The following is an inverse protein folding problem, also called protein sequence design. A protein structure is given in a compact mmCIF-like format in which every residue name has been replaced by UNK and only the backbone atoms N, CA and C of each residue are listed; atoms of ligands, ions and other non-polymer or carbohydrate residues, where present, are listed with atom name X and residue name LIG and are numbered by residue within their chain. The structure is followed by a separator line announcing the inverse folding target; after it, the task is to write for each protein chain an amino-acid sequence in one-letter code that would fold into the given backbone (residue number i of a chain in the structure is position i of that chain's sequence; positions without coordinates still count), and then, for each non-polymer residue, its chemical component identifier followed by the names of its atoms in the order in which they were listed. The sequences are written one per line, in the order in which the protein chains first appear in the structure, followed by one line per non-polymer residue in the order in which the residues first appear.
data_IF_316164314211
#
_entry.id   IF_316164314211
#
_cell.length_a   1.000
_cell.length_b   1.000
_cell.length_c   1.000
_cell.angle_alpha   90.00
_cell.angle_beta   90.00
_cell.angle_gamma   90.00
#
_symmetry.space_group_name_H-M   'P 1'
#
loop_
_entity.id
_entity.type
_entity.pdbx_description
1 polymer ?
#
# COMPACT_ATOMS: atom_id res chain seq x y z
N UNK A 1 -17.52 1.13 -4.95
CA UNK A 1 -15.94 0.94 -4.58
C UNK A 1 -15.06 0.15 -5.43
N UNK A 2 -14.17 0.55 -5.83
CA UNK A 2 -12.93 0.10 -6.80
C UNK A 2 -11.66 -0.20 -5.74
N UNK A 3 -11.44 -1.84 -5.88
CA UNK A 3 -10.91 -2.30 -4.94
C UNK A 3 -9.53 -2.21 -5.42
N UNK A 4 -9.76 -2.79 -6.96
CA UNK A 4 -8.16 -2.46 -7.72
C UNK A 4 -8.72 -2.46 -9.36
N UNK A 5 -7.89 -2.49 -10.22
CA UNK A 5 -7.33 -2.23 -11.49
C UNK A 5 -6.89 -3.12 -12.15
N UNK A 6 -7.43 -3.99 -13.08
CA UNK A 6 -5.91 -5.14 -13.93
C UNK A 6 -6.46 -4.82 -15.26
N UNK A 7 -5.40 -4.70 -16.06
CA UNK A 7 -5.51 -4.38 -17.57
C UNK A 7 -4.17 -3.82 -17.90
N UNK A 8 -3.89 -3.07 -19.31
CA UNK A 8 -2.92 -2.89 -19.79
C UNK A 8 -2.31 -1.99 -19.42
N UNK A 9 -0.80 -1.10 -19.12
CA UNK A 9 -0.84 -0.23 -18.66
C UNK A 9 0.31 0.62 -20.01
N UNK A 10 -0.96 1.86 -20.81
CA UNK A 10 -0.68 2.39 -21.47
C UNK A 10 -0.17 3.45 -21.61
N UNK A 11 0.40 3.99 -20.19
CA UNK A 11 1.23 5.51 -20.02
C UNK A 11 1.11 5.97 -18.54
N UNK A 12 2.25 6.51 -18.69
CA UNK A 12 2.58 7.17 -17.09
C UNK A 12 2.62 8.33 -17.39
N UNK A 13 1.98 9.96 -17.06
CA UNK A 13 1.87 10.86 -16.58
C UNK A 13 2.10 11.27 -15.29
N UNK A 14 2.74 12.18 -15.06
CA UNK A 14 3.51 12.99 -13.87
C UNK A 14 3.40 12.01 -12.45
N UNK A 15 2.06 12.03 -11.90
CA UNK A 15 2.10 11.11 -11.06
C UNK A 15 1.06 10.29 -11.58
N UNK A 16 0.78 9.74 -12.54
CA UNK A 16 -0.57 9.09 -12.47
C UNK A 16 -0.38 7.92 -13.71
N UNK A 17 -0.57 6.64 -13.58
CA UNK A 17 -0.83 5.28 -14.58
C UNK A 17 -1.29 5.38 -15.05
N UNK A 18 -1.94 5.21 -16.68
CA UNK A 18 -3.05 4.94 -17.18
C UNK A 18 -3.45 3.59 -17.44
N UNK A 19 -4.22 2.45 -17.35
CA UNK A 19 -4.53 1.42 -17.28
C UNK A 19 -5.72 1.11 -18.36
N UNK A 20 -5.64 0.54 -19.30
CA UNK A 20 -6.72 0.31 -20.33
C UNK A 20 -7.55 -1.05 -20.05
N UNK A 21 -8.33 -0.83 -19.72
CA UNK A 21 -9.53 -2.09 -19.45
C UNK A 21 -10.48 -1.98 -19.84
N UNK A 22 -10.64 -2.89 -21.56
CA UNK A 22 -11.81 -3.14 -22.54
C UNK A 22 -11.75 -1.73 -23.06
N UNK A 23 -10.55 -0.66 -23.18
CA UNK A 23 -11.25 0.17 -24.08
C UNK A 23 -11.49 1.65 -23.22
N UNK A 24 -11.33 1.22 -21.41
CA UNK A 24 -11.44 2.35 -20.76
C UNK A 24 -10.14 2.70 -20.24
N UNK A 25 -9.38 3.77 -19.87
CA UNK A 25 -8.28 4.01 -19.76
C UNK A 25 -8.40 4.63 -17.86
N UNK A 26 -8.27 3.96 -17.31
CA UNK A 26 -8.38 4.41 -16.38
C UNK A 26 -7.19 4.97 -15.42
N UNK A 27 -7.29 6.92 -14.90
CA UNK A 27 -5.81 7.40 -14.42
C UNK A 27 -5.79 7.31 -13.13
N UNK A 28 -4.84 6.49 -12.30
CA UNK A 28 -4.41 5.95 -11.08
C UNK A 28 -3.33 6.88 -10.54
N UNK A 29 -3.62 7.75 -9.64
CA UNK A 29 -2.15 8.48 -8.78
C UNK A 29 -1.41 7.66 -7.96
N UNK A 30 -0.47 7.22 -8.50
CA UNK A 30 0.32 6.78 -7.55
C UNK A 30 1.64 6.81 -7.28
N UNK A 31 2.22 6.98 -5.64
CA UNK A 31 3.79 7.02 -5.32
C UNK A 31 4.90 6.61 -6.34
N UNK A 32 5.71 8.01 -6.33
CA UNK A 32 6.47 7.79 -7.58
C UNK A 32 7.62 6.83 -7.49
N UNK A 33 7.79 6.17 -5.97
CA UNK A 33 8.44 5.26 -6.05
C UNK A 33 7.72 3.84 -6.34
N UNK A 34 6.37 3.94 -6.49
CA UNK A 34 5.74 3.18 -6.92
C UNK A 34 5.63 3.09 -8.42
N UNK A 35 5.09 3.77 -9.55
CA UNK A 35 5.42 4.28 -10.58
C UNK A 35 6.72 3.93 -11.13
N UNK A 36 7.68 4.00 -10.45
CA UNK A 36 8.89 3.00 -11.23
C UNK A 36 9.20 2.07 -11.29
N UNK A 37 8.39 1.25 -10.18
CA UNK A 37 8.22 -0.36 -9.95
C UNK A 37 7.46 -1.12 -11.33
N UNK A 38 6.84 0.08 -11.83
CA UNK A 38 6.06 -0.72 -13.11
C UNK A 38 6.36 -1.43 -14.36
N UNK A 39 5.75 -2.42 -14.78
CA UNK A 39 6.53 -2.54 -15.90
C UNK A 39 6.32 -1.99 -16.96
N UNK A 40 7.15 -2.14 -18.39
CA UNK A 40 7.18 -1.76 -19.61
C UNK A 40 5.91 -1.47 -20.15
N UNK A 41 5.67 -0.53 -21.10
CA UNK A 41 4.46 0.45 -21.30
C UNK A 41 4.38 -1.28 -21.75
N UNK A 42 2.30 -1.56 -22.32
CA UNK A 42 1.53 -2.57 -22.83
C UNK A 42 1.93 -3.88 -22.18
N UNK A 43 2.38 -3.94 -20.93
CA UNK A 43 2.10 -5.30 -20.15
C UNK A 43 0.91 -4.94 -19.09
N UNK A 44 0.87 -6.39 -18.91
CA UNK A 44 -0.07 -6.23 -17.68
C UNK A 44 0.06 -5.58 -15.99
N UNK A 45 -1.14 -5.42 -15.55
CA UNK A 45 -0.45 -4.75 -14.78
C UNK A 45 -2.07 -5.03 -13.59
N UNK A 46 -1.75 -5.27 -12.10
CA UNK A 46 -2.36 -5.40 -11.36
C UNK A 46 -2.72 -4.02 -10.22
N UNK A 47 -3.52 -3.03 -10.47
CA UNK A 47 -3.17 -1.91 -9.34
C UNK A 47 -4.17 -1.98 -8.43
N UNK A 48 -3.80 -2.17 -6.56
CA UNK A 48 -4.68 -1.95 -5.69
C UNK A 48 -5.30 -0.81 -5.54
N UNK A 49 -6.50 -0.11 -5.06
CA UNK A 49 -7.13 1.14 -5.87
C UNK A 49 -8.33 1.61 -4.30
N UNK A 50 -7.96 2.89 -4.07
CA UNK A 50 -8.40 3.67 -3.84
C UNK A 50 -9.16 4.84 -4.37
N UNK A 51 -10.57 4.67 -4.00
CA UNK A 51 -11.73 5.67 -4.48
C UNK A 51 -11.72 6.74 -3.93
N UNK A 52 -11.33 7.99 -4.07
CA UNK A 52 -11.94 8.93 -3.37
C UNK A 52 -13.01 10.24 -3.91
N UNK A 53 -14.08 10.03 -3.90
CA UNK A 53 -15.32 10.85 -4.56
C UNK A 53 -15.18 12.24 -3.92
N UNK A 54 -15.09 13.54 -4.12
CA UNK A 54 -15.65 14.68 -3.67
C UNK A 54 -16.83 15.24 -4.71
N UNK A 55 -17.15 16.43 -4.37
CA UNK A 55 -18.32 17.17 -4.95
C UNK A 55 -17.56 17.79 -6.79
N UNK A 56 -16.59 17.75 -6.94
CA UNK A 56 -15.61 18.19 -7.87
C UNK A 56 -14.92 17.86 -8.39
N UNK A 57 -14.29 15.93 -7.60
CA UNK A 57 -13.46 15.56 -8.31
C UNK A 57 -13.35 13.91 -7.94
N UNK A 58 -13.42 13.15 -9.08
CA UNK A 58 -13.19 11.56 -8.57
C UNK A 58 -11.83 11.36 -9.07
N UNK A 59 -10.99 11.00 -8.11
CA UNK A 59 -9.91 10.13 -8.17
C UNK A 59 -9.53 8.84 -7.81
N UNK A 60 -8.93 7.89 -8.57
CA UNK A 60 -8.07 7.06 -8.00
C UNK A 60 -6.67 7.24 -7.52
N UNK A 61 -6.41 6.35 -6.18
CA UNK A 61 -5.18 6.24 -5.68
C UNK A 61 -5.06 4.58 -5.80
N UNK A 62 -3.97 4.49 -6.38
CA UNK A 62 -3.10 3.26 -6.18
C UNK A 62 -2.00 2.48 -5.94
N UNK A 63 -1.98 1.18 -5.50
CA UNK A 63 -0.44 0.81 -5.25
C UNK A 63 -0.41 -0.62 -5.25
N UNK A 64 1.29 -0.81 -5.80
CA UNK A 64 1.04 -2.04 -6.01
C UNK A 64 1.03 -3.67 -5.35
N UNK A 65 0.76 -3.07 -3.82
CA UNK A 65 0.43 -4.45 -2.75
C UNK A 65 -0.67 -3.83 -2.21
N UNK A 66 -1.51 -4.69 -1.11
CA UNK A 66 -2.30 -4.61 -0.34
C UNK A 66 -2.28 -4.34 0.65
N UNK A 67 -0.54 -4.34 1.05
CA UNK A 67 -0.26 -4.27 2.52
C UNK A 67 0.21 -2.45 1.92
N UNK A 68 0.54 -2.00 1.28
CA UNK A 68 1.11 -0.49 0.95
C UNK A 68 -0.26 0.44 0.43
N UNK A 69 -1.66 0.01 -0.36
CA UNK A 69 -2.98 0.21 0.32
C UNK A 69 -3.13 0.27 1.44
N UNK A 70 -2.99 -0.66 2.67
CA UNK A 70 -3.12 -0.27 3.92
C UNK A 70 -2.93 0.88 4.95
N UNK A 71 -1.50 0.89 4.38
CA UNK A 71 -0.86 1.86 4.99
C UNK A 71 -1.49 3.42 4.54
N UNK A 72 -1.43 3.41 2.86
CA UNK A 72 -2.16 4.77 2.77
C UNK A 72 -3.60 4.96 3.40
N UNK A 73 -4.46 3.98 3.69
CA UNK A 73 -5.53 4.14 4.32
C UNK A 73 -5.15 4.93 5.70
N UNK A 74 -4.51 4.44 6.65
CA UNK A 74 -4.28 4.24 7.57
C UNK A 74 -3.75 6.03 7.84
N UNK A 75 -2.52 6.55 6.83
CA UNK A 75 -2.45 7.39 6.48
C UNK A 75 -3.34 9.00 6.32
N UNK A 76 -4.47 8.75 5.18
CA UNK A 76 -5.52 9.52 5.35
C UNK A 76 -6.47 9.54 6.46
N UNK A 77 -6.83 8.36 6.96
CA UNK A 77 -7.60 8.62 8.05
C UNK A 77 -6.79 9.54 9.32
N UNK A 78 -5.54 9.48 9.63
CA UNK A 78 -5.00 11.17 10.35
C UNK A 78 -5.60 11.82 9.81
N UNK A 79 -5.99 12.56 10.97
CA UNK A 79 -6.73 14.37 10.69
C UNK A 79 -5.67 15.33 10.72
N UNK A 80 -5.77 15.96 9.20
CA UNK A 80 -5.22 16.80 8.58
C UNK A 80 -4.55 15.96 7.32
N UNK A 81 -4.27 14.94 7.13
CA UNK A 81 -3.57 13.72 5.98
C UNK A 81 -4.86 13.93 4.66
N UNK A 82 -5.04 14.31 4.00
CA UNK A 82 -5.65 13.90 3.03
C UNK A 82 -5.35 12.63 1.70
N UNK A 83 -5.63 12.73 1.07
CA UNK A 83 -5.26 11.47 -0.20
C UNK A 83 -3.62 11.62 -0.75
N UNK A 84 -3.76 13.33 -1.13
CA UNK A 84 -2.69 14.06 -1.67
C UNK A 84 -1.47 13.82 -0.88
N UNK A 85 -1.90 14.93 0.54
CA UNK A 85 -0.65 14.15 1.12
C UNK A 85 -0.09 13.02 1.99
N UNK A 86 -1.28 11.96 1.72
CA UNK A 86 -0.46 10.43 1.92
C UNK A 86 -0.20 10.23 1.01
N UNK A 87 -0.10 10.34 -0.36
CA UNK A 87 0.74 9.88 -1.57
C UNK A 87 2.05 10.71 -1.59
N UNK A 88 2.45 12.08 -1.07
CA UNK A 88 3.87 12.48 -1.48
C UNK A 88 4.33 11.88 -0.07
N UNK A 89 4.18 11.66 1.35
CA UNK A 89 4.37 10.57 2.10
C UNK A 89 4.71 9.26 1.46
N UNK A 90 4.39 9.12 0.76
CA UNK A 90 4.36 7.53 0.37
C UNK A 90 5.36 7.21 -0.97
N UNK A 91 5.44 8.77 -1.45
CA UNK A 91 6.56 9.05 -2.86
C UNK A 91 8.28 9.22 -1.67
N UNK A 92 8.05 10.11 -0.60
CA UNK A 92 9.27 10.47 0.16
C UNK A 92 9.61 9.18 1.13
N UNK A 93 9.07 8.47 1.65
CA UNK A 93 9.32 7.26 2.45
C UNK A 93 8.65 6.05 1.87
N UNK A 94 9.09 4.84 1.76
CA UNK A 94 8.57 3.80 1.48
C UNK A 94 7.83 3.11 2.75
N UNK A 95 6.58 2.14 2.35
CA UNK A 95 5.44 1.36 4.07
C UNK A 95 6.41 1.33 4.70
N UNK A 96 7.73 0.55 4.50
CA UNK A 96 8.50 0.20 5.45
C UNK A 96 9.07 1.35 6.13
N UNK A 97 9.61 2.25 5.43
CA UNK A 97 10.77 3.06 6.39
C UNK A 97 9.48 4.10 6.58
N UNK A 98 8.33 3.95 6.32
CA UNK A 98 7.28 5.40 7.14
C UNK A 98 7.21 4.76 9.19
N UNK A 99 7.13 3.01 8.64
CA UNK A 99 6.52 1.90 9.83
C UNK A 99 8.14 2.33 10.99
N UNK A 100 8.88 1.73 10.46
CA UNK A 100 10.31 2.11 10.86
C UNK A 100 10.32 3.95 11.56
N UNK A 101 9.99 4.82 10.92
CA UNK A 101 9.98 6.16 11.31
C UNK A 101 8.68 6.45 12.65
N UNK A 102 7.48 5.98 11.99
CA UNK A 102 6.46 5.87 13.52
C UNK A 102 6.82 5.44 14.49
N UNK A 103 7.20 3.98 14.34
CA UNK A 103 7.88 3.37 15.59
C UNK A 103 8.96 3.86 16.77
N UNK A 104 10.38 4.41 15.62
CA UNK A 104 11.00 5.60 16.50
C UNK A 104 11.04 6.64 16.82
N UNK A 105 9.61 7.03 16.31
CA UNK A 105 9.04 8.56 16.93
C UNK A 105 10.32 9.42 16.06
N UNK A 106 10.49 9.25 14.80
CA UNK A 106 11.15 9.98 14.30
C UNK A 106 10.18 10.94 13.52
N UNK A 107 9.99 12.09 13.72
CA UNK A 107 9.16 12.94 13.13
C UNK A 107 10.00 14.20 11.87
N UNK A 108 11.18 14.01 12.09
CA UNK A 108 12.16 15.02 11.07
C UNK A 108 12.35 13.93 9.86
N UNK A 109 11.99 12.67 10.02
CA UNK A 109 12.49 11.89 8.52
C UNK A 109 10.71 12.08 7.99
N UNK A 110 9.71 12.22 8.69
CA UNK A 110 8.60 12.65 7.89
C UNK A 110 7.86 13.72 7.74
N UNK A 111 8.48 14.59 8.51
CA UNK A 111 8.69 15.99 8.25
C UNK A 111 9.16 16.68 7.10
N UNK A 112 10.47 15.66 6.70
CA UNK A 112 11.25 16.30 5.29
C UNK A 112 10.52 15.86 4.08
N UNK A 113 8.67 15.31 4.06
CA UNK A 113 7.83 15.61 3.14
C UNK A 113 7.47 16.87 2.98
N UNK A 114 7.50 17.19 1.20
CA UNK A 114 6.88 18.94 1.24
C UNK A 114 5.47 18.88 1.70
N UNK A 115 4.91 19.95 2.35
CA UNK A 115 3.63 20.01 2.87
C UNK A 115 3.03 19.51 4.00
N UNK A 116 4.13 18.80 4.69
CA UNK A 116 4.17 18.19 6.39
C UNK A 116 5.05 18.78 6.83
N UNK A 117 4.45 19.66 8.05
CA UNK A 117 5.07 20.35 8.96
C UNK A 117 5.40 19.46 10.20
N UNK A 118 6.33 19.86 11.45
CA UNK A 118 6.75 19.17 12.57
C UNK A 118 5.37 18.58 13.07
N UNK A 119 4.33 19.41 13.35
CA UNK A 119 3.32 19.15 14.37
C UNK A 119 2.21 18.15 13.50
N UNK A 120 2.17 18.05 12.25
CA UNK A 120 1.66 16.97 11.62
C UNK A 120 1.68 15.74 11.70
N UNK A 121 3.66 15.71 11.50
CA UNK A 121 4.40 14.31 11.50
C UNK A 121 4.25 13.93 12.74
N UNK A 122 4.41 14.76 14.07
CA UNK A 122 3.81 14.18 15.35
C UNK A 122 2.92 13.78 15.25
N UNK A 123 1.61 14.26 15.19
CA UNK A 123 -0.02 13.66 15.22
C UNK A 123 0.16 12.24 14.80
N UNK A 124 0.54 12.12 13.22
CA UNK A 124 0.47 11.15 12.47
C UNK A 124 1.41 9.97 13.63
N UNK A 125 2.39 10.05 13.99
CA UNK A 125 3.01 9.29 14.75
C UNK A 125 2.15 8.61 15.78
N UNK A 126 1.52 9.69 16.60
CA UNK A 126 1.02 9.50 18.07
C UNK A 126 -0.25 8.77 17.30
N UNK A 127 -0.77 8.79 16.47
CA UNK A 127 -2.25 8.22 15.75
C UNK A 127 -1.77 6.86 14.93
N UNK A 128 -0.96 6.62 14.57
CA UNK A 128 -0.18 5.76 13.84
C UNK A 128 0.38 4.42 14.57
N UNK A 129 0.99 5.10 15.81
CA UNK A 129 2.08 4.02 16.16
C UNK A 129 1.08 3.18 17.07
N UNK A 130 -0.38 3.25 17.83
CA UNK A 130 -1.22 2.49 18.12
C UNK A 130 -1.42 1.61 17.01
N UNK A 131 -2.23 2.45 15.98
CA UNK A 131 -2.55 1.67 14.95
C UNK A 131 -1.77 0.31 14.30
N UNK A 132 -0.72 0.76 14.22
CA UNK A 132 0.40 -0.58 13.49
C UNK A 132 0.92 -1.54 14.85
N UNK A 133 0.95 -1.29 16.34
CA UNK A 133 0.99 -1.84 17.15
C UNK A 133 -0.19 -2.83 16.80
N UNK A 134 -1.77 -2.85 16.77
CA UNK A 134 -2.45 -3.41 16.85
C UNK A 134 -2.24 -4.89 15.79
N UNK A 135 -1.75 -3.97 14.39
CA UNK A 135 -2.11 -4.65 13.40
C UNK A 135 -1.15 -5.99 13.26
N UNK A 136 0.45 -5.38 14.08
CA UNK A 136 1.78 -6.64 14.28
C UNK A 136 1.08 -7.57 15.29
N UNK A 137 0.14 -6.83 16.40
CA UNK A 137 -0.20 -8.22 17.16
C UNK A 137 -1.31 -8.92 16.40
N UNK A 138 -2.33 -8.84 15.35
CA UNK A 138 -2.98 -9.44 14.94
C UNK A 138 -2.24 -10.33 13.99
N UNK A 139 -1.32 -10.12 13.25
CA UNK A 139 -0.66 -11.04 12.32
C UNK A 139 0.17 -12.01 13.04
N UNK A 140 0.83 -11.44 13.89
CA UNK A 140 1.29 -12.27 15.13
C UNK A 140 0.72 -13.64 15.49
N UNK A 141 -0.65 -12.81 15.93
CA UNK A 141 -1.52 -14.16 15.97
C UNK A 141 -2.13 -15.10 15.04
N UNK A 142 -2.52 -14.80 13.75
CA UNK A 142 -2.64 -15.12 12.47
C UNK A 142 -1.96 -16.40 12.34
N UNK A 143 -0.34 -15.78 12.49
CA UNK A 143 0.65 -16.72 11.86
C UNK A 143 1.20 -17.82 13.06
N UNK A 144 0.89 -17.39 14.62
CA UNK A 144 0.78 -18.13 15.42
C UNK A 144 0.23 -19.45 15.30
N UNK A 145 -0.77 -19.51 14.69
CA UNK A 145 -1.84 -20.17 14.83
C UNK A 145 -1.27 -21.64 14.02
N UNK A 146 -0.80 -21.17 12.30
CA UNK A 146 -0.30 -21.71 11.40
C UNK A 146 0.69 -22.89 12.01
N UNK A 147 1.67 -22.38 12.71
CA UNK A 147 2.93 -22.97 12.85
C UNK A 147 2.98 -24.42 13.97
N UNK A 148 1.76 -24.48 14.12
CA UNK A 148 1.64 -25.65 15.54
C UNK A 148 0.78 -26.79 14.66
N UNK A 149 0.07 -26.61 13.42
CA UNK A 149 -0.46 -28.16 12.64
C UNK A 149 0.13 -28.14 11.67
N UNK A 150 1.51 -27.27 10.92
CA UNK A 150 2.48 -27.82 10.11
C UNK A 150 3.33 -29.01 11.20
N UNK A 151 3.39 -28.88 12.15
CA UNK A 151 4.39 -29.63 12.76
C UNK A 151 3.83 -30.81 13.17
N UNK A 152 2.33 -31.30 13.04
CA UNK A 152 2.08 -32.71 13.55
C UNK A 152 1.81 -33.35 12.15
N UNK A 153 1.48 -32.64 10.71
CA UNK A 153 1.70 -33.26 9.58
C UNK A 153 2.94 -34.36 9.02
N UNK A 154 2.58 -35.41 8.28
CA UNK A 154 3.48 -36.18 8.36
C UNK A 154 3.85 -36.16 7.13
N UNK A 155 5.34 -35.43 6.05
CA UNK A 155 5.58 -34.79 4.98
C UNK A 155 5.46 -36.60 4.01
N UNK A 156 5.13 -37.58 4.23
CA UNK A 156 5.09 -38.93 3.42
C UNK A 156 4.10 -38.84 2.51
N UNK A 157 3.11 -38.17 2.99
CA UNK A 157 2.03 -38.52 2.35
C UNK A 157 1.83 -37.47 0.66
N UNK A 158 2.68 -36.56 1.03
CA UNK A 158 3.21 -35.02 0.12
C UNK A 158 4.08 -35.86 -0.94
N UNK A 159 4.79 -36.54 -0.47
CA UNK A 159 6.27 -37.05 -1.38
C UNK A 159 4.88 -38.55 -2.46
N UNK A 160 4.40 -38.96 -2.01
CA UNK A 160 4.09 -40.36 -2.93
C UNK A 160 2.73 -39.38 -3.88
N UNK A 161 2.20 -38.21 -3.55
CA UNK A 161 0.99 -37.43 -4.65
C UNK A 161 1.81 -36.81 -5.79
N UNK A 162 3.07 -36.79 -5.47
CA UNK A 162 3.85 -35.78 -6.49
C UNK A 162 4.72 -36.69 -7.58
N UNK A 163 5.21 -38.31 -6.79
CA UNK A 163 5.54 -39.47 -8.12
C UNK A 163 4.62 -40.03 -8.92
N UNK A 164 3.64 -39.99 -8.64
CA UNK A 164 2.81 -40.28 -9.06
C UNK A 164 1.85 -39.80 -10.29
N UNK A 165 2.68 -38.15 -10.46
CA UNK A 165 1.98 -37.43 -10.92
C UNK A 165 3.24 -37.05 -12.27
#
# INVERSE_FOLDING_TARGET
MISYIRGELCDIEEQKAIVDVNGVGYGIYMPQQALSLLPPMGQQVKIHTYLNIREDAMQLFGFLTKEDLNVFRLLIGVNGIGPKAGLNILSCLSPDELRFAVLSEDAKAISATPGIGKKTAEKLILELKDKLNIEDMLDHAAHGGDSEDLASGTDTDRKSTRLNS
#
